data_IF_303244844292
#
_entry.id   IF_303244844292
#
_cell.length_a   1.000
_cell.length_b   1.000
_cell.length_c   1.000
_cell.angle_alpha   90.00
_cell.angle_beta   90.00
_cell.angle_gamma   90.00
#
_symmetry.space_group_name_H-M   'P 1'
#
loop_
_entity.id
_entity.type
_entity.pdbx_description
1 polymer ?
#
# COMPACT_ATOMS: atom_id res chain seq x y z
N UNK A 1 -46.20 21.24 5.77
CA UNK A 1 -45.42 20.34 4.86
C UNK A 1 -43.92 20.11 5.44
N UNK A 2 -44.04 20.00 6.64
CA UNK A 2 -42.35 19.91 7.00
C UNK A 2 -41.51 18.91 7.62
N UNK A 3 -42.63 17.75 7.58
CA UNK A 3 -42.33 16.21 7.66
C UNK A 3 -41.67 15.46 6.92
N UNK A 4 -41.72 15.79 5.64
CA UNK A 4 -40.85 15.28 4.71
C UNK A 4 -39.78 15.81 4.31
N UNK A 5 -39.44 16.57 4.89
CA UNK A 5 -38.24 17.89 4.50
C UNK A 5 -36.84 17.34 5.90
N UNK A 6 -37.85 17.06 6.72
CA UNK A 6 -36.84 16.27 8.26
C UNK A 6 -37.12 14.61 7.86
N UNK A 7 -37.53 13.81 7.21
CA UNK A 7 -37.47 12.80 7.03
C UNK A 7 -36.24 12.60 6.10
N UNK A 8 -36.44 13.20 4.48
CA UNK A 8 -35.27 13.74 3.87
C UNK A 8 -33.71 14.05 4.44
N UNK A 9 -33.71 14.60 5.54
CA UNK A 9 -32.17 15.21 5.88
C UNK A 9 -32.06 13.79 6.70
N UNK A 10 -33.05 13.21 7.54
CA UNK A 10 -32.33 11.97 7.90
C UNK A 10 -32.36 10.90 7.54
N UNK A 11 -32.71 10.77 6.48
CA UNK A 11 -32.41 9.15 5.19
C UNK A 11 -30.80 9.98 4.35
N UNK A 12 -30.93 11.34 4.81
CA UNK A 12 -29.68 11.34 4.06
C UNK A 12 -28.37 11.27 4.75
N UNK A 13 -28.72 11.63 6.09
CA UNK A 13 -27.54 11.94 7.20
C UNK A 13 -27.37 10.06 7.92
N UNK A 14 -28.28 9.08 7.79
CA UNK A 14 -28.14 7.38 8.11
C UNK A 14 -27.50 6.82 6.73
N UNK A 15 -27.09 7.60 5.28
CA UNK A 15 -26.58 7.19 4.07
C UNK A 15 -25.34 7.72 3.82
N UNK A 16 -25.12 9.09 4.42
CA UNK A 16 -23.67 9.48 4.89
C UNK A 16 -23.32 8.86 5.86
N UNK A 17 -23.60 8.58 7.01
CA UNK A 17 -23.07 7.85 8.37
C UNK A 17 -22.75 6.21 8.03
N UNK A 18 -23.32 5.57 7.00
CA UNK A 18 -23.16 3.97 6.17
C UNK A 18 -22.01 4.26 5.72
N UNK A 19 -22.04 5.61 4.96
CA UNK A 19 -21.36 5.18 3.87
C UNK A 19 -19.44 5.84 4.71
N UNK A 20 -19.47 6.57 5.34
CA UNK A 20 -18.24 6.51 6.43
C UNK A 20 -17.85 5.78 6.89
N UNK A 21 -18.86 4.75 7.09
CA UNK A 21 -18.32 3.59 8.37
C UNK A 21 -17.82 2.65 7.12
N UNK A 22 -17.98 1.99 5.94
CA UNK A 22 -17.83 2.00 4.87
C UNK A 22 -16.68 1.48 4.67
N UNK A 23 -16.17 3.43 4.74
CA UNK A 23 -14.69 3.99 3.90
C UNK A 23 -14.13 3.90 5.21
N UNK A 24 -14.70 3.72 6.71
CA UNK A 24 -13.57 3.82 7.44
C UNK A 24 -12.71 1.58 7.68
N UNK A 25 -14.10 1.25 7.59
CA UNK A 25 -13.42 -0.22 7.47
C UNK A 25 -12.69 -0.93 6.22
N UNK A 26 -12.80 -0.20 5.20
CA UNK A 26 -11.54 0.17 4.05
C UNK A 26 -10.40 0.73 4.49
N UNK A 27 -10.39 1.89 5.11
CA UNK A 27 -8.82 2.14 5.78
C UNK A 27 -8.43 0.79 6.63
N UNK A 28 -9.26 1.22 7.43
CA UNK A 28 -8.85 -0.04 8.23
C UNK A 28 -8.15 -1.38 7.73
N UNK A 29 -8.74 -2.08 7.16
CA UNK A 29 -8.40 -3.35 6.62
C UNK A 29 -7.07 -2.84 5.18
N UNK A 30 -7.10 -1.67 4.65
CA UNK A 30 -5.80 -1.41 3.68
C UNK A 30 -4.62 -1.55 4.83
N UNK A 31 -4.88 -0.47 5.75
CA UNK A 31 -3.49 -0.02 6.35
C UNK A 31 -2.95 -1.97 7.41
N UNK A 32 -4.09 -2.49 7.65
CA UNK A 32 -3.61 -3.92 8.52
C UNK A 32 -2.65 -5.13 7.15
N UNK A 33 -3.70 -5.11 5.84
CA UNK A 33 -3.32 -5.93 5.09
C UNK A 33 -1.99 -5.25 4.53
N UNK A 34 -1.97 -3.98 4.56
CA UNK A 34 -0.33 -3.51 3.82
C UNK A 34 0.75 -3.69 4.54
N UNK A 35 0.13 -3.69 6.16
CA UNK A 35 1.25 -3.66 6.74
C UNK A 35 1.61 -5.23 7.15
N UNK A 36 1.31 -6.23 6.67
CA UNK A 36 1.41 -7.65 6.93
C UNK A 36 2.05 -7.85 5.51
N UNK A 37 1.76 -7.47 4.64
CA UNK A 37 2.38 -7.62 2.99
C UNK A 37 3.70 -6.74 3.01
N UNK A 38 4.44 -5.85 3.96
CA UNK A 38 5.17 -5.48 3.48
C UNK A 38 6.11 -5.93 4.38
N UNK A 39 5.84 -6.59 5.24
CA UNK A 39 6.47 -7.53 6.59
C UNK A 39 7.03 -9.09 5.74
N UNK A 40 5.53 -9.49 4.89
CA UNK A 40 6.22 -10.74 3.68
C UNK A 40 7.30 -10.27 2.77
N UNK A 41 6.81 -9.10 2.28
CA UNK A 41 8.01 -9.23 1.29
C UNK A 41 9.52 -8.50 2.20
N UNK A 42 9.68 -7.85 3.14
CA UNK A 42 10.76 -8.23 3.94
C UNK A 42 11.26 -10.18 3.87
N UNK A 43 10.48 -10.43 4.46
CA UNK A 43 10.81 -12.11 4.22
C UNK A 43 11.48 -12.28 2.88
N UNK A 44 11.19 -11.21 1.64
CA UNK A 44 11.41 -12.26 0.36
C UNK A 44 10.34 -12.90 -0.33
N UNK A 45 9.36 -12.91 -0.06
CA UNK A 45 8.02 -13.10 -0.21
C UNK A 45 7.08 -12.02 -1.82
N UNK A 46 7.38 -12.46 -2.50
CA UNK A 46 6.53 -11.46 -3.63
C UNK A 46 5.27 -11.87 -4.08
N UNK A 47 4.82 -12.77 -3.77
CA UNK A 47 3.04 -13.12 -3.26
C UNK A 47 2.94 -13.52 -2.51
N UNK A 48 1.62 -13.50 -2.27
CA UNK A 48 0.51 -14.35 -0.85
C UNK A 48 -0.71 -14.20 -1.01
N UNK A 49 -1.32 -14.91 0.26
CA UNK A 49 -2.76 -14.64 0.46
C UNK A 49 -3.00 -14.20 1.67
N UNK A 50 -4.05 -12.81 2.03
CA UNK A 50 -3.92 -12.72 3.79
C UNK A 50 -5.55 -12.74 4.02
N UNK A 51 -5.76 -13.27 4.95
CA UNK A 51 -6.99 -13.41 5.31
C UNK A 51 -7.24 -12.42 6.83
N UNK A 52 -8.25 -11.52 6.48
CA UNK A 52 -8.44 -10.55 7.68
C UNK A 52 -9.99 -10.31 7.48
N UNK A 53 -10.93 -10.61 8.69
CA UNK A 53 -11.97 -10.71 8.79
C UNK A 53 -12.92 -11.04 8.23
N UNK A 54 -12.00 -12.07 7.58
CA UNK A 54 -13.49 -13.12 6.70
C UNK A 54 -13.04 -12.61 5.64
N UNK A 55 -12.11 -11.48 4.96
CA UNK A 55 -12.01 -11.19 3.51
C UNK A 55 -10.91 -11.85 3.20
N UNK A 56 -10.49 -12.67 2.09
CA UNK A 56 -8.94 -13.08 1.34
C UNK A 56 -8.92 -11.81 0.88
N UNK A 57 -7.74 -11.84 0.72
CA UNK A 57 -6.79 -11.14 -0.02
C UNK A 57 -5.94 -11.61 -0.52
N UNK A 58 -5.69 -11.00 -2.32
CA UNK A 58 -4.58 -11.55 -2.74
C UNK A 58 -3.94 -10.52 -2.92
N UNK A 59 -2.75 -11.41 -3.11
CA UNK A 59 -1.14 -9.98 -3.59
C UNK A 59 0.00 -10.29 -4.01
N UNK A 60 0.40 -9.40 -4.64
CA UNK A 60 1.21 -9.82 -5.66
C UNK A 60 2.48 -8.53 -5.84
N UNK A 61 3.53 -8.51 -5.37
CA UNK A 61 4.70 -7.66 -5.50
C UNK A 61 4.99 -7.71 -7.36
N UNK A 62 5.34 -6.99 -7.86
CA UNK A 62 6.15 -6.51 -9.32
C UNK A 62 7.50 -5.50 -9.19
N UNK A 63 8.60 -6.04 -9.53
CA UNK A 63 9.57 -5.19 -9.00
C UNK A 63 9.55 -4.28 -10.51
N UNK A 64 9.13 -3.27 -10.01
CA UNK A 64 9.01 -2.04 -11.11
C UNK A 64 9.95 -1.10 -11.68
N UNK A 65 11.33 -1.12 -11.13
CA UNK A 65 12.25 -0.41 -11.35
C UNK A 65 13.68 -1.27 -9.82
N UNK A 66 14.46 -1.53 -10.75
CA UNK A 66 16.20 -2.02 -10.21
C UNK A 66 17.11 -0.19 -10.36
N UNK A 67 16.97 0.71 -9.86
CA UNK A 67 17.39 1.71 -9.86
C UNK A 67 19.26 1.90 -9.38
N UNK A 68 20.15 1.44 -10.33
CA UNK A 68 21.26 1.94 -9.62
C UNK A 68 21.52 3.31 -9.71
N UNK A 69 21.80 4.05 -8.64
CA UNK A 69 22.56 5.53 -8.47
C UNK A 69 23.47 5.59 -7.47
N UNK A 70 24.00 7.01 -8.31
CA UNK A 70 25.63 7.12 -7.78
C UNK A 70 26.13 7.77 -6.09
N UNK A 71 26.67 7.23 -5.31
CA UNK A 71 26.77 7.22 -4.55
C UNK A 71 27.66 8.61 -3.52
N UNK A 72 28.79 9.00 -4.34
CA UNK A 72 29.75 9.94 -3.40
C UNK A 72 30.09 10.41 -4.64
N UNK A 73 30.58 12.06 -4.48
CA UNK A 73 31.77 12.71 -5.15
C UNK A 73 32.83 12.77 -4.21
N UNK A 74 33.86 12.44 -5.07
CA UNK A 74 35.40 12.31 -3.92
C UNK A 74 35.95 13.80 -4.65
N UNK A 75 35.88 14.68 -3.88
CA UNK A 75 36.82 15.73 -4.07
C UNK A 75 38.41 15.63 -4.08
N UNK A 76 38.98 14.72 -3.45
CA UNK A 76 40.13 14.41 -3.68
C UNK A 76 40.59 14.03 -4.75
N UNK A 77 39.69 13.20 -5.54
CA UNK A 77 40.13 11.88 -6.51
C UNK A 77 39.25 12.35 -8.24
N UNK A 78 38.00 13.30 -8.03
CA UNK A 78 37.42 13.89 -9.31
C UNK A 78 36.77 12.46 -10.09
N UNK A 79 36.40 11.19 -9.07
CA UNK A 79 36.40 9.69 -9.13
C UNK A 79 35.05 9.56 -9.03
N UNK A 80 34.36 9.04 -9.83
CA UNK A 80 32.84 8.19 -9.58
C UNK A 80 32.89 7.00 -8.92
N UNK A 81 33.05 6.59 -7.46
CA UNK A 81 32.36 5.51 -7.32
C UNK A 81 30.93 4.78 -6.85
N UNK A 82 30.85 4.09 -8.22
CA UNK A 82 29.53 3.17 -8.03
C UNK A 82 29.56 2.46 -7.12
N UNK A 83 28.37 2.34 -6.31
CA UNK A 83 28.03 0.49 -5.64
C UNK A 83 28.41 0.40 -4.34
N UNK A 84 27.54 1.04 -3.01
CA UNK A 84 27.08 0.69 -1.72
C UNK A 84 25.90 0.92 -1.73
N UNK A 85 24.72 1.14 -2.72
CA UNK A 85 23.65 0.58 -2.13
C UNK A 85 22.61 0.25 -3.60
N UNK A 86 21.63 -0.69 -3.41
CA UNK A 86 20.24 -1.05 -4.29
C UNK A 86 19.08 -0.63 -3.70
N UNK A 87 18.65 0.27 -4.56
CA UNK A 87 17.22 0.43 -3.97
C UNK A 87 16.16 -0.20 -5.09
N UNK A 88 15.47 -1.04 -4.66
CA UNK A 88 14.37 -1.84 -5.33
C UNK A 88 13.06 -1.28 -5.23
N UNK A 89 12.41 -0.90 -6.11
CA UNK A 89 10.57 -0.46 -6.12
C UNK A 89 10.34 -1.44 -6.58
N UNK A 90 9.41 -2.10 -5.51
CA UNK A 90 8.01 -2.81 -5.66
C UNK A 90 6.80 -2.37 -5.80
N UNK A 91 5.87 -2.46 -6.78
CA UNK A 91 4.49 -1.53 -6.82
C UNK A 91 4.06 -3.30 -6.56
N UNK A 92 3.01 -3.17 -5.19
CA UNK A 92 2.53 -4.38 -4.84
C UNK A 92 0.77 -4.36 -4.90
N UNK A 93 0.42 -5.16 -5.99
CA UNK A 93 -0.89 -5.33 -6.32
C UNK A 93 -2.26 -6.45 -5.23
N UNK A 94 -3.16 -5.42 -4.72
CA UNK A 94 -3.70 -6.18 -4.05
C UNK A 94 -5.39 -6.29 -4.54
N UNK A 95 -5.86 -7.87 -4.61
CA UNK A 95 -7.00 -7.71 -5.04
C UNK A 95 -7.97 -8.61 -4.42
N UNK A 96 -9.19 -8.00 -3.88
CA UNK A 96 -9.91 -8.87 -3.50
C UNK A 96 -11.52 -9.17 -4.07
N UNK A 97 -11.85 -9.65 -3.72
CA UNK A 97 -13.69 -10.45 -4.32
C UNK A 97 -14.79 -9.11 -3.91
N UNK A 98 -14.45 -8.84 -3.06
CA UNK A 98 -15.16 -7.52 -2.08
C UNK A 98 -15.24 -5.93 -1.61
N UNK A 99 -14.04 -5.99 -2.22
CA UNK A 99 -13.56 -4.38 -2.19
C UNK A 99 -12.74 -4.20 -3.78
N UNK A 100 -12.24 -2.98 -3.91
CA UNK A 100 -11.82 -2.81 -5.59
C UNK A 100 -10.52 -2.97 -5.39
N UNK A 101 -9.85 -3.15 -6.26
CA UNK A 101 -8.30 -3.66 -6.41
C UNK A 101 -7.74 -2.28 -5.99
N UNK A 102 -6.41 -2.65 -4.92
CA UNK A 102 -5.57 -1.23 -4.86
C UNK A 102 -4.08 -1.38 -5.23
N UNK A 103 -3.12 -0.39 -5.41
CA UNK A 103 -1.72 -0.97 -5.37
C UNK A 103 -1.15 0.09 -4.04
N UNK A 104 -0.21 -0.54 -3.98
CA UNK A 104 1.04 0.11 -2.64
C UNK A 104 2.39 -0.03 -3.46
N UNK A 105 3.15 1.11 -3.48
CA UNK A 105 4.48 1.06 -4.09
C UNK A 105 5.26 0.95 -2.32
N UNK A 106 6.42 0.07 -2.96
CA UNK A 106 7.11 -0.34 -1.38
C UNK A 106 8.99 -0.16 -1.86
N UNK A 107 9.54 0.67 -1.47
CA UNK A 107 10.65 0.99 -1.30
C UNK A 107 11.71 0.72 -0.32
N UNK A 108 12.71 -0.53 -0.93
CA UNK A 108 13.70 -1.48 -0.19
C UNK A 108 14.75 -0.84 -0.91
N UNK A 109 15.47 -0.50 0.16
CA UNK A 109 17.29 0.28 0.17
C UNK A 109 18.13 -0.70 0.81
N UNK A 110 19.00 -1.55 0.39
CA UNK A 110 19.92 -2.31 0.91
C UNK A 110 21.32 -1.42 0.15
N UNK A 111 22.09 -1.70 1.85
CA UNK A 111 23.06 -1.07 2.03
C UNK A 111 23.94 -2.23 1.98
N UNK A 112 24.99 -2.35 1.04
CA UNK A 112 26.00 -3.41 1.19
C UNK A 112 27.00 -2.74 2.32
N UNK A 113 27.83 -3.42 3.29
CA UNK A 113 28.94 -3.12 4.35
C UNK A 113 30.10 -3.15 3.67
#
# INVERSE_FOLDING_TARGET
MAIGLAASVFQQNLLLQRKVLNQLEQTQLQQVVTRNVLFQLEQKKLSGKEVVNLVEINWKADVEKKAAFIDSYSFDTEKYSADLGHVTVYIITLTSEHWPDWSVEYKESIWTP
#
